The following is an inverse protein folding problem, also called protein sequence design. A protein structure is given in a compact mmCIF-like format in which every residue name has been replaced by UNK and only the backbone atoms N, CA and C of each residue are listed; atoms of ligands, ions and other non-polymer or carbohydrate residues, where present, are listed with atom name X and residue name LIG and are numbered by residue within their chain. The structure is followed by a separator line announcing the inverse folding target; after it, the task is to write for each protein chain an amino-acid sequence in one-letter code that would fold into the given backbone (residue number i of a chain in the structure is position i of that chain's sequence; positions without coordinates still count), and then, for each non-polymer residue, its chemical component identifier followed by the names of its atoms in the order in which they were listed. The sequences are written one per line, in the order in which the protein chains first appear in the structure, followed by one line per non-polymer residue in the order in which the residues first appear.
data_IF_957580687172
#
_entry.id   IF_957580687172
#
_cell.length_a   1.000
_cell.length_b   1.000
_cell.length_c   1.000
_cell.angle_alpha   90.00
_cell.angle_beta   90.00
_cell.angle_gamma   90.00
#
_symmetry.space_group_name_H-M   'P 1'
#
loop_
_entity.id
_entity.type
_entity.pdbx_description
1 polymer ?
#
# COMPACT_ATOMS: atom_id res chain seq x y z
N UNK A 1 -11.54 4.26 -4.31
CA UNK A 1 -12.49 4.31 -2.56
C UNK A 1 -11.63 5.75 -1.51
N UNK A 2 -12.43 6.76 -1.60
CA UNK A 2 -11.54 7.69 -0.52
C UNK A 2 -11.68 7.56 0.62
N UNK A 3 -10.62 7.67 1.25
CA UNK A 3 -10.01 8.01 2.79
C UNK A 3 -10.34 9.32 3.18
N UNK A 4 -11.44 9.94 3.66
CA UNK A 4 -11.17 11.56 3.68
C UNK A 4 -10.90 11.90 2.57
N UNK A 5 -10.87 13.58 2.13
CA UNK A 5 -11.17 14.17 1.20
C UNK A 5 -9.15 13.82 0.37
N UNK A 6 -8.48 13.56 0.92
CA UNK A 6 -7.33 13.83 1.17
C UNK A 6 -6.57 13.06 0.47
N UNK A 7 -6.31 11.43 0.05
CA UNK A 7 -5.98 10.34 0.48
C UNK A 7 -6.40 9.22 -0.47
N UNK A 8 -5.30 9.07 -1.69
CA UNK A 8 -5.15 7.87 -2.55
C UNK A 8 -4.84 6.35 -2.54
N UNK A 9 -5.17 5.36 -2.37
CA UNK A 9 -4.35 4.19 -1.85
C UNK A 9 -4.21 3.26 -3.24
N UNK A 10 -3.04 3.15 -3.98
CA UNK A 10 -2.90 1.94 -5.01
C UNK A 10 -2.66 0.41 -4.25
N UNK A 11 -3.64 0.19 -4.32
CA UNK A 11 -3.86 -1.45 -4.05
C UNK A 11 -3.28 -2.61 -5.17
N UNK A 12 -1.89 -3.25 -5.08
CA UNK A 12 -0.67 -3.85 -5.50
C UNK A 12 -1.44 -5.38 -4.83
N UNK A 13 -2.27 -5.76 -6.06
CA UNK A 13 -2.58 -7.76 -5.68
C UNK A 13 -1.59 -8.44 -6.57
N UNK A 14 -1.36 -9.89 -5.92
CA UNK A 14 -0.74 -10.73 -6.51
C UNK A 14 -1.26 -12.51 -6.20
N UNK A 15 -1.62 -13.01 -7.05
CA UNK A 15 -1.93 -14.31 -6.86
C UNK A 15 -0.74 -14.98 -6.44
N UNK A 16 0.20 -15.35 -7.55
CA UNK A 16 1.40 -15.63 -7.36
C UNK A 16 2.46 -14.66 -6.54
N UNK A 17 3.47 -14.80 -6.35
CA UNK A 17 4.59 -14.64 -5.43
C UNK A 17 5.90 -14.66 -6.60
N UNK A 18 6.29 -13.63 -7.15
CA UNK A 18 7.28 -14.19 -7.93
C UNK A 18 8.32 -13.73 -7.31
N UNK A 19 10.17 -14.07 -8.11
CA UNK A 19 11.30 -13.31 -7.67
C UNK A 19 11.12 -11.65 -7.56
N UNK A 20 10.30 -10.75 -8.46
CA UNK A 20 10.54 -9.70 -9.03
C UNK A 20 9.29 -8.79 -8.02
N UNK A 21 8.19 -9.71 -6.85
CA UNK A 21 7.58 -8.61 -6.04
C UNK A 21 8.37 -7.60 -5.28
N UNK A 22 9.39 -7.65 -4.59
CA UNK A 22 10.43 -6.79 -3.75
C UNK A 22 10.69 -5.97 -4.49
N UNK A 23 11.09 -6.36 -5.71
CA UNK A 23 11.67 -5.13 -6.61
C UNK A 23 10.46 -4.41 -7.48
N UNK A 24 9.16 -4.85 -7.60
CA UNK A 24 8.17 -3.98 -7.64
C UNK A 24 7.23 -2.95 -6.55
N UNK A 25 7.80 -3.48 -5.31
CA UNK A 25 7.42 -2.81 -4.30
C UNK A 25 8.41 -1.78 -4.14
N UNK A 26 9.62 -1.59 -4.31
CA UNK A 26 10.75 -0.40 -3.95
C UNK A 26 10.61 0.20 -5.24
N UNK A 27 10.00 -0.14 -6.51
CA UNK A 27 9.48 0.81 -7.87
C UNK A 27 8.47 1.83 -7.80
N UNK A 28 7.62 1.06 -6.57
CA UNK A 28 6.15 1.50 -6.15
C UNK A 28 6.34 2.52 -4.85
N UNK A 29 7.40 2.18 -4.35
CA UNK A 29 7.83 3.26 -3.30
C UNK A 29 8.72 4.65 -3.78
N UNK A 30 9.43 4.07 -4.55
CA UNK A 30 10.18 5.43 -5.36
C UNK A 30 9.06 6.16 -5.61
N UNK A 31 8.03 5.98 -6.47
CA UNK A 31 6.87 6.52 -6.97
C UNK A 31 6.22 7.46 -6.23
N UNK A 32 5.76 6.73 -4.75
CA UNK A 32 5.26 7.03 -3.88
C UNK A 32 5.81 8.28 -3.32
N UNK A 33 7.54 8.25 -3.14
CA UNK A 33 8.33 9.25 -2.64
C UNK A 33 8.47 10.85 -3.76
N UNK A 34 7.87 10.42 -4.84
CA UNK A 34 7.99 11.26 -5.96
C UNK A 34 6.86 12.16 -6.06
N UNK A 35 5.56 11.29 -5.89
CA UNK A 35 4.10 12.12 -6.13
C UNK A 35 3.74 12.58 -4.60
N UNK A 36 4.73 12.52 -3.37
CA UNK A 36 4.00 12.88 -2.37
C UNK A 36 4.97 14.23 -1.86
N UNK A 37 6.61 14.70 -2.72
CA UNK A 37 6.95 15.53 -3.08
C UNK A 37 6.52 16.86 -3.37
N UNK A 38 5.96 16.19 -4.50
CA UNK A 38 5.84 16.86 -5.67
C UNK A 38 4.49 18.16 -5.53
N UNK A 39 3.43 17.13 -4.15
CA UNK A 39 2.05 17.38 -4.23
C UNK A 39 1.90 18.47 -2.71
N UNK A 40 0.81 19.52 -2.48
CA UNK A 40 0.60 19.82 -1.26
C UNK A 40 -1.04 19.45 -1.87
N UNK A 41 -1.40 18.70 -0.09
CA UNK A 41 -2.99 18.77 -0.24
C UNK A 41 -3.23 17.12 -1.05
N UNK A 42 -3.11 16.32 -1.05
CA UNK A 42 -3.06 14.85 -1.93
C UNK A 42 -2.13 13.61 -0.93
N UNK A 43 -2.73 12.66 -0.17
CA UNK A 43 -1.45 11.89 0.81
C UNK A 43 -1.95 10.52 -0.41
N UNK A 44 -0.58 9.96 -1.09
CA UNK A 44 -0.62 9.49 -2.14
C UNK A 44 -0.27 7.93 -0.59
N UNK A 45 -1.09 6.81 -0.72
CA UNK A 45 -0.23 5.53 -0.26
C UNK A 45 -0.31 4.54 -1.52
N UNK A 46 0.38 3.35 -0.79
CA UNK A 46 0.16 1.69 -1.31
C UNK A 46 0.16 0.89 -0.30
N UNK A 47 -0.82 -0.54 -0.48
CA UNK A 47 -0.73 -1.28 0.03
C UNK A 47 -0.51 -2.63 -0.31
N UNK A 48 0.32 -3.78 -0.17
CA UNK A 48 0.23 -4.90 -1.46
C UNK A 48 -0.64 -6.04 -0.49
N UNK A 49 -1.36 -6.80 -1.45
CA UNK A 49 -2.12 -7.84 -1.10
C UNK A 49 -1.75 -9.45 -1.54
N UNK A 50 -0.89 -9.70 -0.98
CA UNK A 50 -0.88 -11.57 -1.27
C UNK A 50 -2.35 -12.25 -1.22
N UNK A 51 -2.70 -13.15 -2.13
CA UNK A 51 -3.97 -14.16 -2.07
C UNK A 51 -3.61 -15.17 -0.70
N UNK A 52 -2.40 -15.37 -0.08
CA UNK A 52 -2.48 -16.46 0.86
C UNK A 52 -2.94 -15.73 2.22
N UNK A 53 -2.85 -14.49 2.38
CA UNK A 53 -2.81 -13.44 3.50
C UNK A 53 -4.82 -12.95 3.65
N UNK A 54 -5.18 -12.38 1.88
CA UNK A 54 -6.36 -12.51 1.79
C UNK A 54 -7.15 -13.63 1.92
N UNK A 55 -6.66 -14.73 1.75
CA UNK A 55 -7.49 -15.97 2.03
C UNK A 55 -7.69 -16.32 3.28
N UNK A 56 -6.80 -15.92 4.32
CA UNK A 56 -6.74 -15.94 5.90
C UNK A 56 -7.29 -15.17 6.29
N UNK A 57 -7.48 -13.92 6.35
CA UNK A 57 -7.44 -12.74 6.69
C UNK A 57 -8.92 -12.25 6.57
N UNK A 58 -9.43 -12.79 5.45
CA UNK A 58 -10.34 -12.59 4.29
C UNK A 58 -11.01 -10.88 5.14
N UNK A 59 -10.38 -9.74 4.69
CA UNK A 59 -11.05 -8.61 5.28
C UNK A 59 -12.51 -8.06 4.64
N UNK A 60 -13.07 -7.41 5.55
CA UNK A 60 -14.32 -7.32 5.47
C UNK A 60 -14.88 -5.77 4.93
N UNK A 61 -13.81 -4.70 5.34
CA UNK A 61 -13.62 -3.36 4.87
C UNK A 61 -12.34 -3.21 4.30
N UNK A 62 -12.49 -2.31 3.93
CA UNK A 62 -10.90 -1.59 3.56
C UNK A 62 -10.06 -1.16 4.89
N UNK A 63 -10.51 -0.57 5.51
CA UNK A 63 -10.14 -0.17 6.83
C UNK A 63 -9.21 -1.65 7.23
N UNK A 64 -9.90 -2.94 7.36
CA UNK A 64 -9.50 -4.42 7.89
C UNK A 64 -8.60 -4.16 7.00
N UNK A 65 -8.38 -4.69 5.79
CA UNK A 65 -7.89 -4.89 4.34
C UNK A 65 -6.45 -3.36 5.01
N UNK A 66 -6.36 -2.32 4.84
CA UNK A 66 -5.48 -1.28 5.37
C UNK A 66 -4.43 -1.43 6.86
N UNK A 67 -5.43 -2.60 7.69
CA UNK A 67 -4.99 -3.08 9.11
C UNK A 67 -4.29 -4.27 8.84
N UNK A 68 -4.77 -5.10 8.23
CA UNK A 68 -4.05 -6.44 7.91
C UNK A 68 -2.73 -6.70 6.88
N UNK A 69 -2.86 -5.86 5.96
CA UNK A 69 -2.02 -6.04 4.67
C UNK A 69 -0.63 -5.12 5.16
N UNK A 70 0.60 -5.13 5.80
CA UNK A 70 1.34 -4.25 5.89
C UNK A 70 2.63 -4.14 5.96
N UNK A 71 3.18 -5.81 4.96
CA UNK A 71 4.60 -6.10 4.70
C UNK A 71 5.16 -5.37 3.98
N UNK A 72 4.59 -4.28 3.26
CA UNK A 72 5.75 -2.96 2.36
C UNK A 72 5.69 -1.76 3.44
N UNK A 73 4.69 -2.06 4.41
CA UNK A 73 4.41 -0.54 5.41
C UNK A 73 5.07 -0.38 5.99
N UNK A 74 6.42 -0.57 6.46
CA UNK A 74 7.21 -0.48 7.81
C UNK A 74 8.04 0.83 7.44
N UNK A 75 8.30 0.89 6.22
CA UNK A 75 9.11 1.68 5.95
C UNK A 75 8.90 3.36 5.46
N UNK A 76 6.97 3.47 5.43
CA UNK A 76 7.10 4.47 5.26
C UNK A 76 7.82 5.82 6.83
N UNK A 77 8.51 6.85 6.14
CA UNK A 77 9.25 7.80 6.93
C UNK A 77 7.93 8.28 8.24
N UNK A 78 8.76 8.39 9.37
CA UNK A 78 7.77 8.50 10.38
C UNK A 78 6.80 9.54 10.79
N UNK A 79 6.72 10.19 9.96
CA UNK A 79 5.96 11.54 9.45
C UNK A 79 4.48 10.93 8.91
N UNK A 80 4.31 9.41 8.21
CA UNK A 80 3.19 9.02 8.40
C UNK A 80 2.57 7.62 8.75
N UNK A 81 2.77 7.40 9.80
CA UNK A 81 2.86 5.88 10.35
C UNK A 81 1.81 6.85 11.30
#
# INVERSE_FOLDING_TARGET
MRLSSDYIVVVETKGQQDLDVPLKMQRLRQWWEDVNALRVGMNYHFVYVNEAGYKQYAPKSFADLLAGFREYKNDYPAIFQ
#
